data_IF_302671446779
#
_entry.id   IF_302671446779
#
_cell.length_a   1.000
_cell.length_b   1.000
_cell.length_c   1.000
_cell.angle_alpha   90.00
_cell.angle_beta   90.00
_cell.angle_gamma   90.00
#
_symmetry.space_group_name_H-M   'P 1'
#
loop_
_entity.id
_entity.type
_entity.pdbx_description
1 polymer ?
#
# COMPACT_ATOMS: atom_id res chain seq x y z
N UNK A 1 35.66 -0.92 22.58
CA UNK A 1 36.51 -0.16 21.07
C UNK A 1 35.10 0.41 20.79
N UNK A 2 35.53 0.91 19.96
CA UNK A 2 34.13 1.98 19.00
C UNK A 2 34.30 1.75 17.67
N UNK A 3 33.78 0.81 16.99
CA UNK A 3 33.89 0.76 15.65
C UNK A 3 33.02 1.55 14.79
N UNK A 4 33.02 2.48 13.90
CA UNK A 4 32.24 4.05 13.40
C UNK A 4 31.34 2.85 12.07
N UNK A 5 30.23 3.29 12.06
CA UNK A 5 29.89 2.78 10.40
C UNK A 5 29.34 4.24 9.38
N UNK A 6 30.26 4.53 8.28
CA UNK A 6 30.15 4.98 7.79
C UNK A 6 28.94 5.54 7.01
N UNK A 7 28.50 6.61 6.89
CA UNK A 7 27.37 6.62 6.39
C UNK A 7 27.79 6.88 4.32
N UNK A 8 27.60 5.92 3.85
CA UNK A 8 28.08 6.23 2.47
C UNK A 8 26.59 7.15 1.77
N UNK A 9 26.46 8.43 1.21
CA UNK A 9 25.80 9.38 0.92
C UNK A 9 25.51 9.01 -0.77
N UNK A 10 24.17 9.05 -0.56
CA UNK A 10 23.71 9.02 -2.44
C UNK A 10 24.15 8.13 -3.02
N UNK A 11 23.58 6.68 -3.59
CA UNK A 11 24.32 5.65 -4.69
C UNK A 11 24.43 6.58 -5.98
N UNK A 12 25.71 7.09 -6.27
CA UNK A 12 26.34 7.50 -7.61
C UNK A 12 25.26 7.75 -8.53
N UNK A 13 25.55 8.42 -9.33
CA UNK A 13 24.34 9.06 -10.51
C UNK A 13 24.41 7.77 -11.46
N UNK A 14 25.46 7.17 -11.51
CA UNK A 14 25.87 5.87 -12.18
C UNK A 14 24.49 4.85 -12.04
N UNK A 15 24.53 4.51 -10.91
CA UNK A 15 23.51 3.71 -10.35
C UNK A 15 21.98 3.58 -10.65
N UNK A 16 21.47 4.87 -10.48
CA UNK A 16 20.38 5.23 -10.92
C UNK A 16 20.40 5.45 -12.53
N UNK A 17 21.55 5.16 -13.47
CA UNK A 17 21.66 4.99 -14.47
C UNK A 17 21.27 3.71 -14.92
N UNK A 18 21.82 2.58 -14.61
CA UNK A 18 21.61 1.40 -14.41
C UNK A 18 20.28 0.77 -14.28
N UNK A 19 19.56 1.11 -13.55
CA UNK A 19 18.15 0.72 -13.67
C UNK A 19 17.01 1.35 -14.38
N UNK A 20 17.39 2.55 -14.27
CA UNK A 20 16.59 3.23 -15.70
C UNK A 20 16.91 2.76 -17.23
N UNK A 21 18.34 1.95 -17.42
CA UNK A 21 18.47 1.35 -18.38
C UNK A 21 17.97 -0.27 -18.74
N UNK A 22 17.61 -0.52 -17.61
CA UNK A 22 16.99 -1.81 -17.02
C UNK A 22 15.07 -1.85 -17.68
N UNK A 23 14.98 -0.56 -16.87
CA UNK A 23 13.38 -0.33 -17.33
C UNK A 23 12.78 0.49 -18.41
N UNK A 24 13.52 1.08 -18.89
CA UNK A 24 13.20 1.80 -20.38
C UNK A 24 13.01 1.18 -21.80
N UNK A 25 13.75 -0.01 -21.62
CA UNK A 25 13.39 -0.72 -23.15
C UNK A 25 12.23 -1.35 -23.17
N UNK A 26 11.83 -1.60 -21.93
CA UNK A 26 10.57 -2.31 -21.63
C UNK A 26 9.37 -1.60 -22.11
N UNK A 27 9.55 -0.07 -21.42
CA UNK A 27 8.64 0.66 -21.60
C UNK A 27 8.33 1.23 -22.79
N UNK A 28 9.58 1.74 -23.49
CA UNK A 28 10.00 2.07 -24.99
C UNK A 28 9.26 1.11 -25.88
N UNK A 29 9.63 -0.56 -25.79
CA UNK A 29 8.67 -1.49 -26.42
C UNK A 29 7.59 -1.56 -26.47
N UNK A 30 6.93 -1.16 -25.81
CA UNK A 30 5.60 -0.88 -25.12
C UNK A 30 4.55 0.65 -26.28
N UNK A 31 5.40 1.39 -26.54
CA UNK A 31 5.14 3.13 -26.86
C UNK A 31 5.50 3.28 -27.96
N UNK A 32 6.82 2.99 -28.41
CA UNK A 32 7.42 3.43 -29.43
C UNK A 32 8.21 4.91 -29.48
N UNK A 33 7.42 5.73 -28.81
CA UNK A 33 7.82 6.88 -29.45
C UNK A 33 7.71 7.93 -27.64
N UNK A 34 8.96 8.68 -27.35
CA UNK A 34 9.07 9.64 -26.28
C UNK A 34 10.06 9.21 -25.17
N UNK A 35 11.43 9.76 -25.47
CA UNK A 35 12.64 9.67 -24.48
C UNK A 35 12.66 10.48 -23.46
N UNK A 36 11.65 11.03 -23.39
CA UNK A 36 11.23 12.48 -22.67
C UNK A 36 10.25 12.59 -21.76
N UNK A 37 9.33 12.25 -21.54
CA UNK A 37 7.86 12.80 -21.18
C UNK A 37 7.59 12.43 -19.51
N UNK A 38 7.55 13.36 -18.77
CA UNK A 38 7.17 12.98 -17.45
C UNK A 38 6.34 12.01 -16.77
N UNK A 39 6.29 11.00 -15.70
CA UNK A 39 5.64 10.20 -15.42
C UNK A 39 4.06 10.59 -15.05
N UNK A 40 3.47 11.78 -14.96
CA UNK A 40 2.75 12.24 -14.96
C UNK A 40 1.64 12.79 -16.63
N UNK A 41 2.90 12.69 -17.30
CA UNK A 41 2.22 12.81 -19.17
C UNK A 41 2.54 11.35 -19.31
N UNK A 42 2.89 10.74 -19.03
CA UNK A 42 2.60 9.17 -19.38
C UNK A 42 1.56 8.90 -18.76
N UNK A 43 1.13 8.88 -17.15
CA UNK A 43 -0.31 8.58 -16.90
C UNK A 43 -1.34 9.49 -17.64
N UNK A 44 -1.19 10.46 -18.08
CA UNK A 44 -2.33 11.02 -19.28
C UNK A 44 -2.13 10.20 -20.50
N UNK A 45 -1.13 10.26 -21.41
CA UNK A 45 -0.89 9.01 -22.94
C UNK A 45 -2.00 7.72 -22.39
N UNK A 46 -1.57 7.46 -20.95
CA UNK A 46 -1.72 6.22 -21.01
C UNK A 46 -3.60 5.91 -20.12
N UNK A 47 -3.94 7.02 -19.79
CA UNK A 47 -5.35 7.26 -19.09
C UNK A 47 -5.57 6.85 -18.04
N UNK A 48 -4.50 6.38 -17.60
CA UNK A 48 -4.80 6.28 -16.16
C UNK A 48 -4.11 7.35 -15.38
N UNK A 49 -5.15 8.09 -14.82
CA UNK A 49 -4.91 8.94 -13.92
C UNK A 49 -3.82 9.10 -12.82
N UNK A 50 -3.67 10.16 -11.81
CA UNK A 50 -2.31 10.19 -10.88
C UNK A 50 -3.37 9.49 -9.58
N UNK A 51 -2.41 8.29 -8.70
CA UNK A 51 -2.88 7.81 -7.65
C UNK A 51 -3.60 8.77 -6.45
N UNK A 52 -3.28 10.33 -6.55
CA UNK A 52 -3.90 10.93 -5.74
C UNK A 52 -5.51 11.21 -5.77
N UNK A 53 -6.16 11.23 -7.34
CA UNK A 53 -7.42 11.32 -7.93
C UNK A 53 -8.26 9.99 -6.97
N UNK A 54 -7.41 9.18 -7.35
CA UNK A 54 -7.58 7.77 -7.23
C UNK A 54 -8.26 7.11 -5.66
N UNK A 55 -7.08 7.78 -4.41
CA UNK A 55 -7.44 7.92 -2.94
C UNK A 55 -9.04 8.48 -2.90
N UNK A 56 -8.95 9.17 -3.56
CA UNK A 56 -10.38 10.61 -3.41
C UNK A 56 -11.74 9.69 -3.84
N UNK A 57 -11.22 9.07 -4.89
CA UNK A 57 -12.94 8.50 -5.69
C UNK A 57 -12.80 7.06 -4.51
N UNK A 58 -12.14 6.08 -4.03
CA UNK A 58 -11.90 4.72 -3.03
C UNK A 58 -12.69 5.79 -1.71
N UNK A 59 -12.26 6.57 -1.28
CA UNK A 59 -12.77 7.36 -0.41
C UNK A 59 -14.47 7.51 -0.21
N UNK A 60 -15.11 7.76 -1.23
CA UNK A 60 -16.23 7.50 -2.33
C UNK A 60 -17.26 6.66 -2.23
N UNK A 61 -16.66 5.48 -2.29
CA UNK A 61 -17.12 3.88 -2.63
C UNK A 61 -16.76 3.06 -1.74
N UNK A 62 -16.17 3.49 -0.66
CA UNK A 62 -15.65 2.89 0.43
C UNK A 62 -16.68 2.55 2.03
N UNK A 63 -16.75 1.02 1.86
CA UNK A 63 -17.35 0.48 2.77
C UNK A 63 -16.31 0.54 3.92
N UNK A 64 -16.92 0.95 5.09
CA UNK A 64 -16.43 0.62 6.96
C UNK A 64 -17.38 -0.05 7.68
N UNK A 65 -17.07 -1.60 8.20
CA UNK A 65 -17.73 -2.50 8.63
C UNK A 65 -17.17 -2.40 9.98
N UNK A 66 -17.89 -2.49 11.60
CA UNK A 66 -17.21 -2.40 12.44
C UNK A 66 -17.70 -3.72 13.05
N UNK A 67 -17.20 -4.95 13.59
CA UNK A 67 -18.63 -5.72 14.67
C UNK A 67 -18.19 -4.96 16.08
N UNK A 68 -19.96 -5.11 15.99
CA UNK A 68 -20.86 -4.45 17.56
C UNK A 68 -19.96 -4.97 19.18
N UNK A 69 -18.39 -4.52 19.20
CA UNK A 69 -17.80 -4.57 20.37
C UNK A 69 -17.55 -3.06 20.60
N UNK A 70 -18.45 -1.92 19.87
CA UNK A 70 -18.81 -0.59 20.33
C UNK A 70 -18.35 -0.05 21.68
N UNK A 71 -18.65 -0.89 23.29
CA UNK A 71 -18.17 -0.52 24.20
C UNK A 71 -17.05 -0.23 24.38
N UNK A 72 -15.64 -0.79 23.60
CA UNK A 72 -14.43 -0.48 23.79
C UNK A 72 -13.43 0.05 22.77
N UNK A 73 -13.48 1.51 22.27
CA UNK A 73 -12.15 2.00 21.66
C UNK A 73 -11.21 1.96 23.19
N UNK A 74 -11.15 1.29 24.57
CA UNK A 74 -10.91 0.64 25.52
C UNK A 74 -9.96 -0.50 25.12
N UNK A 75 -8.96 -0.89 23.99
CA UNK A 75 -7.89 -1.57 23.73
C UNK A 75 -8.27 -2.35 22.35
N UNK A 76 -7.29 -1.29 21.61
CA UNK A 76 -6.28 -1.87 20.68
C UNK A 76 -5.10 -2.61 21.81
N UNK A 77 -5.14 -3.70 21.80
CA UNK A 77 -4.38 -4.52 22.67
C UNK A 77 -2.88 -5.04 21.97
N UNK A 78 -2.00 -5.48 23.04
CA UNK A 78 -0.82 -5.96 22.56
C UNK A 78 -1.04 -6.89 21.89
N UNK A 79 -0.55 -7.25 20.44
CA UNK A 79 -1.48 -8.47 19.84
C UNK A 79 -2.10 -7.84 18.28
N UNK A 80 -2.85 -6.77 18.42
CA UNK A 80 -3.61 -6.12 17.32
C UNK A 80 -2.54 -6.15 15.73
N UNK A 81 -2.89 -6.83 14.89
CA UNK A 81 -2.05 -6.96 13.63
C UNK A 81 -3.60 -6.20 12.35
N UNK A 82 -2.84 -5.25 11.33
CA UNK A 82 -3.51 -4.85 10.28
C UNK A 82 -3.31 -5.83 8.81
N UNK A 83 -3.56 -6.59 8.24
CA UNK A 83 -3.41 -7.00 7.09
C UNK A 83 -3.88 -6.02 5.64
N UNK A 84 -3.40 -6.09 4.76
CA UNK A 84 -3.48 -5.12 3.71
C UNK A 84 -3.45 -6.40 2.12
N UNK A 85 -4.72 -6.01 1.22
CA UNK A 85 -4.40 -6.19 0.31
C UNK A 85 -4.97 -5.69 -0.56
N UNK A 86 -4.34 -5.81 -2.07
CA UNK A 86 -5.28 -5.24 -3.28
C UNK A 86 -5.56 -6.30 -4.44
N UNK A 87 -6.90 -6.55 -5.38
CA UNK A 87 -6.71 -7.67 -6.00
C UNK A 87 -7.45 -6.95 -7.45
N UNK A 88 -7.21 -7.84 -8.18
CA UNK A 88 -7.55 -7.46 -9.62
C UNK A 88 -8.62 -8.47 -10.09
N UNK A 89 -9.79 -8.29 -10.30
CA UNK A 89 -10.65 -9.65 -10.83
C UNK A 89 -11.10 -9.23 -12.33
N UNK A 90 -11.64 -10.30 -13.09
CA UNK A 90 -12.74 -9.70 -14.01
C UNK A 90 -13.19 -8.43 -14.40
N UNK A 91 -13.79 -8.42 -13.41
CA UNK A 91 -15.35 -7.17 -13.27
C UNK A 91 -14.73 -5.90 -12.69
N UNK A 92 -13.41 -5.83 -12.13
CA UNK A 92 -12.77 -4.02 -11.86
C UNK A 92 -11.32 -4.71 -10.72
N UNK A 93 -11.11 -3.68 -10.07
CA UNK A 93 -9.93 -3.83 -9.06
C UNK A 93 -10.45 -3.13 -7.63
N UNK A 94 -9.89 -3.90 -6.56
CA UNK A 94 -10.16 -3.99 -4.90
C UNK A 94 -9.47 -3.53 -4.09
N UNK A 95 -9.59 -2.99 -3.30
CA UNK A 95 -8.33 -2.85 -1.92
C UNK A 95 -8.85 -2.88 -0.75
N UNK A 96 -8.44 -3.98 -0.36
CA UNK A 96 -8.80 -3.70 1.26
C UNK A 96 -7.80 -3.88 2.39
N UNK A 97 -8.21 -3.47 3.71
CA UNK A 97 -7.91 -3.73 5.05
C UNK A 97 -8.28 -4.05 5.92
N UNK A 98 -8.16 -5.40 7.12
CA UNK A 98 -8.62 -5.98 8.15
C UNK A 98 -8.29 -5.58 9.15
N UNK A 99 -8.28 -5.41 10.65
CA UNK A 99 -8.34 -5.36 11.85
C UNK A 99 -8.55 -6.47 12.43
N UNK A 100 -7.56 -7.62 13.16
CA UNK A 100 -7.58 -8.53 13.58
C UNK A 100 -7.01 -7.98 14.96
N UNK A 101 -7.75 -8.66 15.74
CA UNK A 101 -7.24 -8.98 17.39
C UNK A 101 -7.36 -10.01 18.00
N UNK A 102 -7.26 -10.73 18.89
CA UNK A 102 -7.39 -11.95 19.61
C UNK A 102 -7.59 -13.09 19.00
N UNK A 103 -7.63 -13.29 17.64
CA UNK A 103 -7.88 -13.94 16.39
C UNK A 103 -9.17 -13.59 15.86
N UNK A 104 -9.35 -12.50 16.08
CA UNK A 104 -10.95 -12.10 15.37
C UNK A 104 -11.16 -11.01 14.62
N UNK A 105 -12.17 -10.67 13.81
CA UNK A 105 -12.12 -9.51 13.28
C UNK A 105 -12.59 -8.56 14.06
N UNK A 106 -11.84 -7.00 14.10
CA UNK A 106 -12.41 -6.20 14.87
C UNK A 106 -12.93 -4.87 13.60
N UNK A 107 -12.09 -4.93 12.79
CA UNK A 107 -12.68 -3.87 11.71
C UNK A 107 -12.58 -4.11 10.49
N UNK A 108 -12.79 -3.82 9.16
CA UNK A 108 -12.81 -4.06 7.57
C UNK A 108 -13.07 -2.78 7.13
N UNK A 109 -12.28 -2.37 6.08
CA UNK A 109 -12.73 -1.88 5.13
C UNK A 109 -11.97 -1.97 3.77
N UNK A 110 -12.98 -1.56 3.25
CA UNK A 110 -12.59 -2.03 1.67
C UNK A 110 -14.06 -0.81 0.53
N UNK A 111 -12.85 -0.62 -0.31
CA UNK A 111 -13.14 0.27 -1.32
C UNK A 111 -13.12 -0.69 -3.38
N UNK A 112 -13.92 -0.53 -4.14
CA UNK A 112 -13.51 -0.47 -5.29
C UNK A 112 -13.03 0.83 -6.16
N UNK A 113 -11.39 0.19 -6.80
CA UNK A 113 -10.89 1.08 -7.78
C UNK A 113 -11.45 1.08 -9.03
N UNK A 114 -10.89 1.95 -10.21
CA UNK A 114 -11.30 1.72 -11.08
C UNK A 114 -10.58 1.33 -12.20
N UNK A 115 -11.20 0.36 -13.06
CA UNK A 115 -10.77 -0.75 -13.71
C UNK A 115 -9.28 -1.02 -14.57
N UNK A 116 -9.00 0.10 -14.92
CA UNK A 116 -7.38 0.53 -15.30
C UNK A 116 -6.93 0.67 -13.91
N UNK A 117 -7.05 0.68 -13.12
CA UNK A 117 -5.60 0.18 -12.07
C UNK A 117 -4.97 -1.42 -11.83
N UNK A 118 -3.36 -1.14 -11.55
CA UNK A 118 -2.93 -2.23 -11.43
C UNK A 118 -3.31 -2.95 -10.38
N UNK A 119 -2.70 -3.82 -9.73
CA UNK A 119 -2.76 -5.04 -8.42
C UNK A 119 -1.24 -4.10 -7.55
N UNK A 120 -0.29 -3.41 -8.32
CA UNK A 120 0.43 -2.56 -7.44
C UNK A 120 -0.27 -1.22 -6.97
N UNK A 121 -1.08 -0.63 -7.55
CA UNK A 121 -1.71 0.47 -7.25
C UNK A 121 -2.39 0.39 -6.15
N UNK A 122 -3.40 -0.88 -6.05
CA UNK A 122 -4.45 -1.10 -4.95
C UNK A 122 -3.34 -1.99 -3.87
N UNK A 123 -2.44 -2.43 -3.99
CA UNK A 123 -2.09 -2.89 -3.13
C UNK A 123 -1.02 -1.96 -1.89
N UNK A 124 -0.78 -0.85 -2.79
CA UNK A 124 0.25 0.46 -2.11
C UNK A 124 -0.92 1.27 -1.53
N UNK A 125 -2.25 1.32 -2.29
CA UNK A 125 -3.16 1.93 -1.72
C UNK A 125 -3.59 1.73 -0.48
N UNK A 126 -3.97 0.22 -0.50
CA UNK A 126 -4.60 -0.38 0.99
C UNK A 126 -3.34 -0.18 1.87
N UNK A 127 -2.21 -0.40 2.07
CA UNK A 127 -0.99 0.17 2.59
C UNK A 127 -1.21 1.26 3.14
N UNK A 128 -1.69 2.19 2.43
CA UNK A 128 -1.65 4.07 2.49
C UNK A 128 -2.79 3.76 3.58
N UNK A 129 -4.25 3.30 3.03
CA UNK A 129 -5.54 3.41 3.72
C UNK A 129 -5.07 2.41 5.46
N UNK A 130 -4.22 1.53 5.40
CA UNK A 130 -3.93 1.06 6.58
C UNK A 130 -3.37 2.13 7.95
N UNK A 131 -2.28 2.67 6.94
CA UNK A 131 -0.98 3.58 7.68
C UNK A 131 -1.69 5.21 8.18
N UNK A 132 -2.76 5.38 7.28
CA UNK A 132 -4.23 6.94 7.82
C UNK A 132 -4.93 5.94 8.99
N UNK A 133 -5.61 4.74 9.05
CA UNK A 133 -6.15 4.33 10.02
C UNK A 133 -5.57 4.22 11.23
N UNK A 134 -4.11 3.68 11.36
CA UNK A 134 -3.64 3.33 12.61
C UNK A 134 -2.82 5.15 12.94
N UNK A 135 -2.52 6.13 11.97
CA UNK A 135 -1.99 7.11 12.57
C UNK A 135 -2.97 8.19 13.53
N UNK A 136 -4.06 7.56 12.95
CA UNK A 136 -5.54 8.32 13.80
C UNK A 136 -5.93 7.38 15.43
N UNK A 137 -5.29 6.36 15.59
CA UNK A 137 -5.34 5.31 16.72
C UNK A 137 -4.47 5.95 17.92
N UNK A 138 -4.72 5.40 19.18
CA UNK A 138 -3.66 5.85 20.28
C UNK A 138 -2.90 5.02 20.14
N UNK A 139 -1.40 5.97 20.63
CA UNK A 139 -0.05 5.45 20.85
C UNK A 139 0.28 3.82 21.26
N UNK A 140 -0.23 3.12 20.51
CA UNK A 140 -0.03 1.21 21.08
C UNK A 140 0.99 1.42 19.76
N UNK A 141 1.82 0.08 20.15
CA UNK A 141 2.13 -0.55 18.85
C UNK A 141 1.69 -1.16 17.66
N UNK A 142 1.57 -1.21 16.48
CA UNK A 142 0.77 -1.89 15.55
C UNK A 142 1.49 -2.32 14.59
N UNK A 143 1.14 -3.78 13.91
CA UNK A 143 2.14 -4.28 12.88
C UNK A 143 1.16 -4.08 11.92
N UNK A 144 1.21 -3.65 10.71
CA UNK A 144 0.71 -4.08 9.47
C UNK A 144 1.78 -4.92 8.75
N UNK A 145 1.20 -6.33 8.59
CA UNK A 145 1.01 -7.21 7.86
C UNK A 145 0.50 -6.77 6.21
N UNK A 146 2.40 -7.18 5.22
CA UNK A 146 2.01 -6.51 3.83
C UNK A 146 2.17 -8.16 2.92
N UNK A 147 1.39 -8.84 2.16
CA UNK A 147 2.33 -10.04 1.45
C UNK A 147 2.81 -9.20 0.11
N UNK A 148 2.51 -8.27 -0.45
CA UNK A 148 3.23 -7.70 -1.75
C UNK A 148 4.83 -6.64 -1.39
N UNK A 149 5.81 -7.68 -1.33
CA UNK A 149 7.19 -7.04 -1.58
C UNK A 149 7.33 -5.69 -2.12
N UNK A 150 6.56 -5.37 -3.12
CA UNK A 150 6.93 -3.79 -3.89
C UNK A 150 6.41 -3.24 -2.80
N UNK A 151 5.17 -3.37 -2.57
CA UNK A 151 4.51 -2.17 -1.63
C UNK A 151 5.10 -1.94 -0.84
N UNK A 152 6.15 -2.65 0.39
CA UNK A 152 6.94 -2.78 1.65
C UNK A 152 8.24 -1.68 0.92
N UNK A 153 8.67 -2.17 0.07
CA UNK A 153 9.90 -1.41 -0.67
C UNK A 153 9.54 0.27 -1.29
N UNK A 154 8.74 0.37 -2.03
CA UNK A 154 8.37 1.74 -2.03
C UNK A 154 8.09 2.49 -1.22
N UNK A 155 7.03 1.87 0.32
CA UNK A 155 6.97 2.36 1.57
C UNK A 155 8.34 2.92 2.19
N UNK A 156 9.29 1.92 2.23
CA UNK A 156 10.28 2.51 2.64
C UNK A 156 11.41 3.16 2.26
N UNK A 157 11.04 3.51 0.82
CA UNK A 157 11.93 4.74 -0.13
C UNK A 157 11.12 5.69 0.38
N UNK A 158 12.18 6.52 1.33
CA UNK A 158 12.23 8.22 1.56
C UNK A 158 12.50 8.95 0.21
N UNK A 159 13.06 8.35 -0.84
CA UNK A 159 13.01 9.09 -1.81
C UNK A 159 12.19 8.64 -3.27
N UNK A 160 11.06 8.32 -2.27
CA UNK A 160 10.16 7.60 -4.03
C UNK A 160 9.59 8.57 -4.87
N UNK A 161 9.39 8.55 -6.35
CA UNK A 161 8.30 9.37 -6.96
C UNK A 161 7.23 9.22 -6.95
N UNK A 162 6.76 8.25 -6.38
CA UNK A 162 5.41 8.02 -5.79
C UNK A 162 5.15 8.80 -4.85
N UNK A 163 3.75 9.39 -4.78
CA UNK A 163 3.71 10.48 -3.99
C UNK A 163 2.82 9.80 -2.67
N UNK A 164 2.31 8.48 -2.66
CA UNK A 164 1.48 7.86 -1.79
C UNK A 164 2.60 7.17 -1.20
N UNK A 165 3.53 6.64 -1.74
CA UNK A 165 4.37 5.89 -1.00
C UNK A 165 5.72 7.22 -0.16
N UNK A 166 5.58 8.05 -0.57
CA UNK A 166 6.02 9.38 0.25
C UNK A 166 5.60 9.55 1.52
N UNK A 167 3.93 9.74 1.63
CA UNK A 167 3.20 9.56 2.30
C UNK A 167 3.46 8.46 3.30
N UNK A 168 3.37 7.35 2.84
CA UNK A 168 3.34 5.76 3.88
C UNK A 168 4.72 5.98 4.45
N UNK A 169 5.85 6.42 3.84
CA UNK A 169 6.99 6.76 4.13
C UNK A 169 7.25 7.84 5.36
N UNK A 170 6.65 9.16 5.32
CA UNK A 170 6.47 9.95 5.69
C UNK A 170 6.01 9.88 7.65
N UNK A 171 4.90 9.25 7.29
CA UNK A 171 3.68 8.48 8.31
C UNK A 171 4.89 7.82 9.02
N UNK A 172 5.33 6.51 8.72
CA UNK A 172 6.11 5.40 9.42
C UNK A 172 7.45 6.37 10.34
N UNK A 173 8.28 8.03 9.43
CA UNK A 173 9.03 8.25 10.22
C UNK A 173 8.65 9.35 11.16
N UNK A 174 7.48 9.44 11.19
CA UNK A 174 6.68 10.57 12.07
C UNK A 174 5.65 9.85 13.43
N UNK A 175 5.83 8.13 12.77
CA UNK A 175 4.78 7.45 14.00
C UNK A 175 5.93 6.38 14.48
N UNK A 176 6.52 6.19 15.25
CA UNK A 176 7.14 4.96 15.88
C UNK A 176 6.48 4.02 16.66
N UNK A 177 5.42 3.91 16.53
CA UNK A 177 4.17 2.64 16.81
C UNK A 177 3.93 2.22 15.40
N UNK A 178 4.15 2.81 14.52
CA UNK A 178 3.64 1.63 13.17
C UNK A 178 4.64 1.32 12.77
N UNK A 179 4.57 -0.25 12.32
CA UNK A 179 5.29 -1.37 12.02
C UNK A 179 5.01 -1.94 10.66
N UNK A 180 5.76 -2.04 9.42
CA UNK A 180 5.22 -2.60 8.44
C UNK A 180 6.04 -3.69 8.43
N UNK A 181 5.47 -5.04 8.31
CA UNK A 181 6.29 -6.36 7.94
C UNK A 181 6.02 -7.00 6.68
N UNK A 182 6.43 -7.63 6.40
CA UNK A 182 5.86 -8.26 4.76
C UNK A 182 5.91 -9.89 5.29
N UNK A 183 5.36 -10.23 5.06
CA UNK A 183 4.15 -11.64 4.90
C UNK A 183 4.68 -12.43 3.55
N UNK A 184 4.62 -13.09 3.58
CA UNK A 184 4.70 -14.71 2.43
C UNK A 184 2.86 -14.84 1.97
N UNK A 185 2.82 -14.55 0.75
CA UNK A 185 0.92 -14.93 0.60
C UNK A 185 0.91 -15.83 0.73
N UNK A 186 -0.23 -16.45 0.78
CA UNK A 186 -1.00 -17.95 0.59
C UNK A 186 -0.15 -18.91 1.32
N UNK A 187 -0.02 -18.60 2.56
CA UNK A 187 0.28 -19.65 3.62
C UNK A 187 -0.37 -19.92 4.64
N UNK A 188 -1.28 -19.25 4.69
CA UNK A 188 -3.09 -19.46 5.58
C UNK A 188 -2.43 -18.86 6.91
N UNK A 189 -2.16 -17.36 6.63
CA UNK A 189 -2.60 -16.18 7.64
C UNK A 189 -4.24 -15.56 7.34
N UNK A 190 -5.09 -16.20 8.11
CA UNK A 190 -6.26 -16.13 8.34
C UNK A 190 -6.58 -14.61 8.23
N UNK A 191 -5.72 -13.58 8.56
CA UNK A 191 -6.19 -12.28 8.07
C UNK A 191 -5.42 -11.97 7.08
N UNK A 192 -4.67 -12.52 6.29
CA UNK A 192 -4.10 -12.25 5.02
C UNK A 192 -5.22 -12.53 3.74
N UNK A 193 -5.60 -13.84 4.35
CA UNK A 193 -6.67 -14.29 3.51
C UNK A 193 -7.87 -13.51 3.34
N UNK A 194 -8.19 -13.04 4.64
CA UNK A 194 -9.63 -12.22 4.43
C UNK A 194 -9.57 -10.70 3.60
N UNK A 195 -8.09 -10.20 3.95
CA UNK A 195 -7.92 -8.52 3.27
C UNK A 195 -8.09 -9.17 1.74
N UNK A 196 -7.42 -10.64 1.05
CA UNK A 196 -7.87 -10.72 0.06
C UNK A 196 -9.35 -11.04 -0.74
N UNK A 197 -9.75 -11.89 0.26
CA UNK A 197 -11.34 -12.10 0.39
C UNK A 197 -12.02 -10.82 -0.51
N UNK A 198 -11.65 -9.79 0.80
CA UNK A 198 -12.26 -7.99 1.00
C UNK A 198 -11.70 -7.65 -0.65
N UNK A 199 -10.61 -7.39 -0.27
CA UNK A 199 -10.04 -6.98 -2.08
C UNK A 199 -11.19 -6.96 -3.10
N UNK A 200 -11.14 -8.68 -3.61
CA UNK A 200 -12.01 -9.49 -4.16
C UNK A 200 -13.76 -8.84 -4.47
N UNK A 201 -14.26 -9.10 -3.23
CA UNK A 201 -15.09 -8.16 -2.86
C UNK A 201 -15.33 -7.04 -3.08
N UNK A 202 -14.47 -6.31 -2.92
CA UNK A 202 -14.81 -4.58 -3.44
C UNK A 202 -14.96 -4.79 -4.63
N UNK A 203 -13.86 -5.22 -5.64
CA UNK A 203 -13.69 -5.49 -7.23
C UNK A 203 -14.83 -5.68 -7.66
N UNK A 204 -15.60 -6.49 -6.62
CA UNK A 204 -16.73 -6.99 -7.75
C UNK A 204 -17.88 -6.43 -7.45
N UNK A 205 -18.11 -5.19 -6.28
CA UNK A 205 -19.03 -4.10 -6.43
C UNK A 205 -19.51 -3.44 -7.49
N UNK A 206 -20.93 -3.37 -7.66
CA UNK A 206 -21.10 -2.14 -8.50
C UNK A 206 -21.26 -0.86 -8.50
#
# INVERSE_FOLDING_TARGET
MRTYVVWCLDPPVRTKWKLNTIQRPFLLALTGSYRTTKTSALQVILGIPPLQIQQDVSHRHSKTERTDLFGRWRGITSGTRIYTDGSKTEKGVGVAFCVWSEQNIVSRWLAKLQDYNIVFQAELLALKHATDHVTSLLHQPITILVDNQASVQAAANVRSRNTTAKEICKSLITNKYIHISWIKAHVGYDGNEEADRLAKEAAETD
#
